data_IF_272965975846
#
_entry.id   IF_272965975846
#
_cell.length_a   1.000
_cell.length_b   1.000
_cell.length_c   1.000
_cell.angle_alpha   90.00
_cell.angle_beta   90.00
_cell.angle_gamma   90.00
#
_symmetry.space_group_name_H-M   'P 1'
#
loop_
_entity.id
_entity.type
_entity.pdbx_description
1 polymer ?
#
# COMPACT_ATOMS: atom_id res chain seq x y z
N UNK A 1 6.95 2.56 21.13
CA UNK A 1 7.68 3.14 22.15
C UNK A 1 7.12 4.70 22.08
N UNK A 2 7.59 5.58 20.73
CA UNK A 2 7.03 6.89 20.50
C UNK A 2 5.78 7.65 21.04
N UNK A 3 4.96 6.79 20.29
CA UNK A 3 3.37 7.07 20.22
C UNK A 3 2.79 6.81 22.58
N UNK A 4 2.98 5.69 22.84
CA UNK A 4 3.09 6.20 24.12
C UNK A 4 3.32 6.93 25.33
N UNK A 5 5.04 7.74 24.75
CA UNK A 5 5.52 8.70 25.41
C UNK A 5 4.83 9.46 24.53
N UNK A 6 4.59 9.72 24.04
CA UNK A 6 3.57 11.36 23.36
C UNK A 6 2.35 11.28 24.62
N UNK A 7 1.71 10.13 24.59
CA UNK A 7 0.44 9.88 25.06
C UNK A 7 0.46 10.25 26.56
N UNK A 8 1.75 10.12 27.25
CA UNK A 8 2.04 10.46 28.77
C UNK A 8 2.74 12.18 28.41
N UNK A 9 2.52 12.96 27.52
CA UNK A 9 2.89 14.56 27.62
C UNK A 9 4.23 14.89 27.26
N UNK A 10 5.00 13.56 26.97
CA UNK A 10 6.66 13.74 26.78
C UNK A 10 7.51 14.48 25.83
N UNK A 11 8.29 15.40 25.51
CA UNK A 11 8.58 16.26 24.60
C UNK A 11 9.59 14.92 23.89
N UNK A 12 9.38 14.47 22.55
CA UNK A 12 10.33 13.87 21.42
C UNK A 12 11.13 14.19 20.83
N UNK A 13 12.27 14.31 21.07
CA UNK A 13 13.20 14.61 19.67
C UNK A 13 13.72 13.85 19.03
N UNK A 14 13.48 14.05 18.25
CA UNK A 14 13.97 13.11 16.76
C UNK A 14 15.45 12.99 16.12
N UNK A 15 16.01 12.32 17.04
CA UNK A 15 17.63 12.42 16.23
C UNK A 15 17.26 11.79 15.34
N UNK A 16 18.17 12.42 13.80
CA UNK A 16 18.14 11.76 12.71
C UNK A 16 19.94 10.87 13.19
N UNK A 17 20.58 9.79 12.64
CA UNK A 17 21.59 9.36 13.21
C UNK A 17 22.10 8.29 12.15
N UNK A 18 23.77 9.04 12.34
CA UNK A 18 24.12 8.22 11.10
C UNK A 18 25.57 7.76 12.28
N UNK A 19 25.71 6.23 12.55
CA UNK A 19 27.13 5.75 12.89
C UNK A 19 26.98 4.37 13.96
N UNK A 20 27.88 3.96 14.57
CA UNK A 20 27.73 2.71 15.47
C UNK A 20 26.84 2.23 15.94
N UNK A 21 25.58 1.52 16.04
CA UNK A 21 24.95 0.35 16.93
C UNK A 21 24.31 1.58 17.66
N UNK A 22 23.05 1.77 17.66
CA UNK A 22 21.58 1.67 18.38
C UNK A 22 20.70 0.72 19.04
N UNK A 23 21.24 -0.17 20.27
CA UNK A 23 20.33 -0.92 20.78
C UNK A 23 19.00 -0.62 21.56
N UNK A 24 17.88 -0.56 20.54
CA UNK A 24 16.62 -0.72 21.14
C UNK A 24 16.48 -1.67 21.57
N UNK A 25 15.85 -1.63 23.04
CA UNK A 25 15.48 -2.85 23.67
C UNK A 25 13.85 -2.54 24.22
N UNK A 26 12.88 -3.05 23.14
CA UNK A 26 11.94 -3.12 23.17
C UNK A 26 11.22 -3.66 23.99
N UNK A 27 11.31 -3.26 25.86
CA UNK A 27 10.23 -3.72 26.56
C UNK A 27 8.96 -3.74 26.12
N UNK A 28 8.54 -5.39 25.82
CA UNK A 28 6.83 -5.29 25.96
C UNK A 28 6.56 -5.60 27.10
N UNK A 29 6.36 -4.48 27.67
CA UNK A 29 5.96 -5.07 29.47
C UNK A 29 4.65 -5.69 29.15
N UNK A 30 3.99 -6.55 29.51
CA UNK A 30 3.19 -7.55 29.64
C UNK A 30 1.93 -7.73 29.94
N UNK A 31 1.44 -6.25 29.58
CA UNK A 31 -0.12 -5.99 30.89
C UNK A 31 -0.20 -4.63 29.48
N UNK A 32 -1.48 -4.95 28.81
CA UNK A 32 -3.06 -4.74 28.57
C UNK A 32 -3.90 -5.58 27.92
N UNK A 33 -4.89 -6.00 28.62
CA UNK A 33 -5.65 -6.87 29.08
C UNK A 33 -6.65 -7.04 28.23
N UNK A 34 -6.42 -8.49 27.50
CA UNK A 34 -7.96 -9.11 26.82
C UNK A 34 -9.03 -8.78 27.11
N UNK A 35 -9.75 -7.34 26.39
CA UNK A 35 -11.09 -7.38 25.76
C UNK A 35 -11.30 -6.65 24.92
N UNK A 36 -10.08 -5.51 24.14
CA UNK A 36 -10.56 -4.96 22.92
C UNK A 36 -9.88 -5.34 21.75
N UNK A 37 -9.80 -6.10 21.57
CA UNK A 37 -8.97 -7.12 20.80
C UNK A 37 -9.76 -6.78 19.61
N UNK A 38 -9.59 -5.56 18.87
CA UNK A 38 -10.31 -5.18 17.18
C UNK A 38 -8.88 -3.72 16.89
N UNK A 39 -9.32 -3.47 15.68
CA UNK A 39 -8.59 -2.21 15.13
C UNK A 39 -8.76 -1.06 15.96
N UNK A 40 -9.09 -1.08 17.41
CA UNK A 40 -9.44 0.62 17.82
C UNK A 40 -8.72 -0.62 19.49
N UNK A 41 -7.59 -0.49 19.06
CA UNK A 41 -6.62 -1.03 20.82
C UNK A 41 -6.63 0.30 21.61
N UNK A 42 -6.37 -0.47 23.20
CA UNK A 42 -6.95 0.59 24.35
C UNK A 42 -5.62 2.09 24.02
N UNK A 43 -4.53 1.69 23.85
CA UNK A 43 -3.19 2.41 22.80
C UNK A 43 -4.17 3.57 21.77
N UNK A 44 -5.23 2.85 21.15
CA UNK A 44 -5.19 3.98 20.02
C UNK A 44 -6.14 4.88 20.66
N UNK A 45 -7.18 4.26 21.85
CA UNK A 45 -7.92 5.28 22.12
C UNK A 45 -7.48 6.15 22.88
N UNK A 46 -6.60 5.90 24.17
CA UNK A 46 -5.21 6.94 24.52
C UNK A 46 -5.00 7.71 24.26
N UNK A 47 -4.86 7.28 22.48
CA UNK A 47 -3.99 8.20 21.62
C UNK A 47 -5.39 9.26 21.42
N UNK A 48 -6.51 8.66 21.22
CA UNK A 48 -7.42 9.76 20.67
C UNK A 48 -8.03 10.69 21.72
N UNK A 49 -7.80 10.53 22.78
CA UNK A 49 -8.10 11.28 23.67
C UNK A 49 -7.15 11.65 24.54
N UNK A 50 -5.57 11.91 24.44
CA UNK A 50 -4.51 12.19 24.74
C UNK A 50 -4.43 13.92 24.26
N UNK A 51 -3.94 14.65 25.31
CA UNK A 51 -3.24 16.21 25.02
C UNK A 51 -3.24 16.36 23.82
N UNK A 52 -2.23 15.51 22.94
CA UNK A 52 -1.59 15.86 21.78
C UNK A 52 -2.49 16.30 21.10
N UNK A 53 -1.29 17.76 20.85
CA UNK A 53 -2.35 18.36 19.10
C UNK A 53 -2.80 17.79 18.32
N UNK A 54 -4.09 18.03 17.87
CA UNK A 54 -4.62 17.61 16.78
C UNK A 54 -4.10 17.71 15.35
N UNK A 55 -3.12 18.34 14.97
CA UNK A 55 -2.31 18.12 13.93
C UNK A 55 -1.80 16.85 13.93
N UNK A 56 -1.16 16.99 14.96
CA UNK A 56 -0.05 15.62 14.92
C UNK A 56 -1.04 14.75 14.84
N UNK A 57 -2.35 14.33 15.69
CA UNK A 57 -2.90 13.27 15.32
C UNK A 57 -3.94 12.56 14.19
N UNK A 58 -4.13 14.23 13.62
CA UNK A 58 -4.61 14.22 12.10
C UNK A 58 -3.48 13.64 11.10
N UNK A 59 -2.15 13.46 11.35
CA UNK A 59 -1.13 13.26 10.51
C UNK A 59 -0.94 11.67 10.52
N UNK A 60 -0.54 11.62 12.15
CA UNK A 60 -0.89 9.80 12.86
C UNK A 60 -1.74 8.97 12.11
N UNK A 61 -3.30 9.27 11.82
CA UNK A 61 -4.08 8.51 11.98
C UNK A 61 -4.45 8.65 10.28
N UNK A 62 -3.91 9.60 9.61
CA UNK A 62 -3.81 9.81 8.22
C UNK A 62 -2.41 8.75 7.44
N UNK A 63 -1.38 8.85 8.16
CA UNK A 63 -0.51 7.91 7.83
C UNK A 63 -0.24 6.34 8.02
N UNK A 64 -0.72 6.47 9.23
CA UNK A 64 -1.71 4.73 9.40
C UNK A 64 -3.02 4.76 8.70
N UNK A 65 -3.44 5.09 8.17
CA UNK A 65 -4.93 4.92 7.16
C UNK A 65 -3.86 4.96 5.67
N UNK A 66 -3.42 5.41 5.28
CA UNK A 66 -2.76 4.89 4.22
C UNK A 66 -2.10 3.37 4.29
N UNK A 67 -1.67 2.89 5.06
CA UNK A 67 -1.43 1.56 4.94
C UNK A 67 -3.22 0.59 4.97
N UNK A 68 -3.94 0.85 5.77
CA UNK A 68 -5.23 0.39 5.54
C UNK A 68 -5.75 0.07 3.98
N UNK A 69 -5.51 1.42 3.16
CA UNK A 69 -5.70 1.89 1.76
C UNK A 69 -5.03 1.03 0.96
N UNK A 70 -3.44 1.04 1.14
CA UNK A 70 -2.67 -0.10 0.50
C UNK A 70 -3.09 -1.75 0.72
N UNK A 71 -3.29 -2.21 1.87
CA UNK A 71 -3.72 -3.19 2.40
C UNK A 71 -5.00 -3.63 1.01
N UNK A 72 -6.09 -2.81 1.23
CA UNK A 72 -7.52 -2.89 0.95
C UNK A 72 -7.55 -3.16 -0.46
N UNK A 73 -6.70 -2.28 -1.46
CA UNK A 73 -6.59 -1.64 -2.27
C UNK A 73 -7.02 -2.97 -3.23
N UNK A 74 -6.38 -4.40 -3.43
CA UNK A 74 -6.20 -5.39 -4.38
C UNK A 74 -7.70 -6.13 -4.40
N UNK A 75 -8.24 -5.83 -2.55
CA UNK A 75 -9.76 -6.30 -2.62
C UNK A 75 -10.42 -5.26 -3.39
N UNK A 76 -10.62 -4.12 -2.90
CA UNK A 76 -11.37 -2.94 -3.67
C UNK A 76 -11.24 -3.20 -5.53
N UNK A 77 -9.95 -3.19 -6.08
CA UNK A 77 -9.72 -3.11 -7.42
C UNK A 77 -10.48 -4.76 -8.14
N UNK A 78 -10.50 -5.68 -7.08
CA UNK A 78 -10.99 -7.11 -7.72
C UNK A 78 -12.89 -6.77 -7.70
N UNK A 79 -12.81 -6.03 -6.47
CA UNK A 79 -14.82 -5.87 -6.06
C UNK A 79 -15.02 -4.92 -7.51
N UNK A 80 -14.15 -4.00 -8.04
CA UNK A 80 -14.28 -2.45 -8.66
C UNK A 80 -14.71 -3.60 -10.01
N UNK A 81 -13.28 -4.64 -10.70
CA UNK A 81 -13.55 -5.55 -11.37
C UNK A 81 -14.71 -6.04 -11.85
N UNK A 82 -15.58 -6.93 -11.08
CA UNK A 82 -16.65 -7.23 -11.30
C UNK A 82 -17.93 -6.52 -10.99
N UNK A 83 -17.90 -5.44 -10.42
CA UNK A 83 -18.95 -4.03 -10.50
C UNK A 83 -18.75 -3.20 -11.80
N UNK A 84 -18.08 -3.10 -12.06
CA UNK A 84 -17.69 -2.79 -13.85
C UNK A 84 -18.37 -3.52 -14.79
N UNK A 85 -18.15 -4.88 -14.83
CA UNK A 85 -18.78 -5.72 -15.03
C UNK A 85 -19.89 -6.49 -15.35
N UNK A 86 -20.67 -6.36 -14.48
CA UNK A 86 -22.00 -6.27 -14.12
C UNK A 86 -22.68 -4.81 -14.71
N UNK A 87 -22.57 -3.59 -14.23
CA UNK A 87 -23.43 -2.65 -14.35
C UNK A 87 -22.59 -1.75 -15.42
N UNK A 88 -22.40 -2.52 -16.64
CA UNK A 88 -20.97 -2.31 -17.57
C UNK A 88 -22.28 -0.88 -18.52
N UNK A 89 -21.65 0.27 -18.54
CA UNK A 89 -22.44 1.58 -18.72
C UNK A 89 -23.16 2.31 -17.90
N UNK A 90 -23.68 1.81 -16.71
CA UNK A 90 -24.60 2.35 -15.80
C UNK A 90 -23.33 3.38 -14.89
N UNK A 91 -22.51 2.53 -14.72
CA UNK A 91 -21.21 3.32 -13.60
C UNK A 91 -20.05 3.79 -14.23
N UNK A 92 -19.92 4.07 -16.09
CA UNK A 92 -18.93 4.92 -16.67
C UNK A 92 -19.59 6.67 -16.47
N UNK A 93 -20.95 6.99 -15.93
CA UNK A 93 -20.76 7.92 -15.84
C UNK A 93 -19.76 9.20 -14.31
N UNK A 94 -20.07 7.77 -13.39
CA UNK A 94 -19.15 8.30 -11.86
C UNK A 94 -17.81 8.35 -12.29
N UNK A 95 -17.04 7.19 -13.19
CA UNK A 95 -15.51 7.52 -13.52
C UNK A 95 -15.20 8.30 -14.48
N UNK A 96 -15.43 8.65 -15.68
CA UNK A 96 -15.11 9.35 -16.85
C UNK A 96 -14.33 10.63 -16.19
N UNK A 97 -15.24 11.13 -15.56
CA UNK A 97 -14.68 12.74 -14.83
C UNK A 97 -13.74 12.53 -13.82
N UNK A 98 -13.81 11.60 -12.77
CA UNK A 98 -12.51 10.87 -12.08
C UNK A 98 -11.54 10.98 -12.68
N UNK A 99 -11.35 9.68 -13.70
CA UNK A 99 -10.50 8.86 -14.34
C UNK A 99 -9.91 9.89 -15.38
N UNK A 100 -10.22 11.25 -15.98
CA UNK A 100 -9.89 12.14 -16.94
C UNK A 100 -8.88 13.15 -16.30
N UNK A 101 -9.21 13.55 -14.84
CA UNK A 101 -8.65 14.13 -13.94
C UNK A 101 -7.39 14.16 -13.63
N UNK A 102 -7.54 12.09 -13.13
CA UNK A 102 -6.29 11.26 -12.79
C UNK A 102 -5.74 10.97 -13.67
N UNK A 103 -5.87 10.95 -15.08
CA UNK A 103 -4.60 10.82 -16.21
C UNK A 103 -3.93 12.17 -16.21
N UNK A 104 -4.86 13.41 -16.35
CA UNK A 104 -4.34 14.73 -16.46
C UNK A 104 -3.48 15.04 -15.34
N UNK A 105 -3.56 14.73 -14.50
CA UNK A 105 -2.45 14.93 -13.46
C UNK A 105 -1.43 14.21 -13.00
N UNK A 106 -1.48 12.80 -13.12
CA UNK A 106 -0.51 12.21 -13.21
C UNK A 106 0.32 12.25 -14.28
N UNK A 107 0.04 12.50 -15.59
CA UNK A 107 0.89 12.16 -16.49
C UNK A 107 1.69 13.72 -17.17
N UNK A 108 0.34 14.64 -17.12
CA UNK A 108 1.02 16.00 -18.12
C UNK A 108 1.33 16.86 -16.78
N UNK A 109 0.74 17.26 -15.25
CA UNK A 109 0.18 18.21 -14.45
C UNK A 109 1.79 17.98 -13.73
N UNK A 110 1.98 17.11 -13.11
CA UNK A 110 3.20 16.60 -12.45
C UNK A 110 4.90 17.47 -13.75
N UNK A 111 4.70 16.49 -14.96
CA UNK A 111 5.82 17.54 -15.66
C UNK A 111 6.06 18.17 -15.78
N UNK A 112 4.58 19.22 -15.87
CA UNK A 112 4.20 20.76 -16.36
C UNK A 112 5.41 21.73 -15.54
N UNK A 113 4.86 21.25 -14.15
CA UNK A 113 4.62 21.85 -12.83
C UNK A 113 6.95 21.62 -12.72
N UNK A 114 7.84 20.78 -13.08
CA UNK A 114 8.80 20.45 -13.63
C UNK A 114 9.09 21.49 -14.86
N UNK A 115 9.03 21.55 -15.91
CA UNK A 115 9.18 22.26 -16.91
C UNK A 115 9.29 24.14 -16.30
N UNK A 116 7.65 24.52 -15.64
CA UNK A 116 7.53 25.82 -14.76
C UNK A 116 8.92 26.20 -14.14
N UNK A 117 9.36 25.35 -13.27
CA UNK A 117 10.39 25.35 -12.16
C UNK A 117 11.56 25.16 -12.75
N UNK A 118 11.64 25.49 -13.80
CA UNK A 118 12.78 25.69 -14.51
C UNK A 118 14.60 24.62 -14.28
N UNK A 119 13.71 23.37 -13.77
CA UNK A 119 14.57 21.98 -13.41
C UNK A 119 14.50 21.28 -14.69
N UNK A 120 14.25 20.82 -15.84
CA UNK A 120 14.08 20.60 -17.22
C UNK A 120 13.37 20.84 -17.78
N UNK A 121 13.94 20.76 -19.52
CA UNK A 121 12.96 20.63 -20.47
C UNK A 121 11.74 19.55 -19.79
N UNK A 122 10.49 20.04 -21.57
CA UNK A 122 9.18 19.61 -20.66
C UNK A 122 9.44 17.74 -21.41
N UNK A 123 10.33 17.65 -22.03
CA UNK A 123 10.38 15.85 -22.83
C UNK A 123 11.14 15.21 -21.75
N UNK A 124 12.39 15.73 -21.32
CA UNK A 124 12.66 15.15 -20.31
C UNK A 124 11.80 14.98 -18.48
N UNK A 125 11.55 16.17 -18.06
CA UNK A 125 10.24 15.95 -17.47
C UNK A 125 9.06 14.89 -17.50
N UNK A 126 8.53 14.79 -18.66
CA UNK A 126 7.86 13.89 -19.27
C UNK A 126 8.54 12.50 -18.66
N UNK A 127 9.18 12.20 -19.63
CA UNK A 127 10.00 10.50 -19.64
C UNK A 127 10.67 10.36 -18.52
N UNK A 128 11.02 11.55 -17.36
CA UNK A 128 10.93 11.02 -15.77
C UNK A 128 10.11 11.02 -15.32
N UNK A 129 9.02 11.39 -15.03
CA UNK A 129 7.64 11.61 -14.42
C UNK A 129 7.00 10.26 -14.82
N UNK A 130 7.35 9.42 -16.33
CA UNK A 130 6.48 8.22 -16.60
C UNK A 130 7.39 7.44 -16.00
N UNK A 131 8.50 7.27 -15.89
CA UNK A 131 9.76 6.31 -14.85
C UNK A 131 9.19 6.19 -13.95
N UNK A 132 9.10 7.32 -13.07
CA UNK A 132 8.85 7.22 -11.21
C UNK A 132 7.32 7.12 -11.21
N UNK A 133 6.45 7.42 -12.23
CA UNK A 133 5.15 6.75 -11.77
C UNK A 133 4.77 5.58 -12.16
N UNK A 134 5.31 4.82 -12.89
CA UNK A 134 5.23 3.25 -13.30
C UNK A 134 6.35 2.35 -12.36
N UNK A 135 7.69 2.89 -12.13
CA UNK A 135 8.40 2.43 -10.83
C UNK A 135 7.03 2.41 -9.28
N UNK A 136 6.74 3.60 -8.98
CA UNK A 136 5.80 3.64 -8.13
C UNK A 136 4.69 2.75 -8.31
N UNK A 137 3.76 2.64 -9.40
CA UNK A 137 2.65 1.60 -9.70
C UNK A 137 3.38 0.76 -9.17
N UNK A 138 4.40 -0.28 -9.78
CA UNK A 138 5.03 -1.49 -9.66
C UNK A 138 5.41 -1.56 -8.47
N UNK A 139 5.81 -0.92 -7.06
CA UNK A 139 5.97 -1.06 -6.04
C UNK A 139 4.68 -0.98 -5.11
N UNK A 140 4.12 0.39 -5.42
CA UNK A 140 2.63 0.43 -4.50
C UNK A 140 1.98 -0.71 -4.81
N UNK A 141 1.67 -0.93 -6.47
CA UNK A 141 0.87 -1.52 -6.36
C UNK A 141 1.21 -3.79 -5.90
N UNK A 142 2.70 -4.23 -5.58
CA UNK A 142 3.01 -5.65 -5.40
C UNK A 142 3.04 -5.52 -4.06
N UNK A 143 2.89 -4.25 -3.02
CA UNK A 143 3.00 -4.19 -1.58
C UNK A 143 1.52 -4.61 -0.74
N UNK A 144 0.41 -4.59 -1.85
CA UNK A 144 -1.10 -4.85 -1.50
C UNK A 144 -1.26 -5.47 -0.39
N UNK A 145 -0.68 -7.34 -1.18
CA UNK A 145 -1.17 -8.13 -0.55
C UNK A 145 -0.52 -8.63 0.36
N UNK A 146 1.06 -8.41 0.38
CA UNK A 146 1.69 -8.54 1.70
C UNK A 146 1.46 -7.13 2.96
N UNK A 147 1.00 -6.11 2.79
CA UNK A 147 0.56 -5.10 3.74
C UNK A 147 -1.00 -5.60 4.25
N UNK A 148 -1.70 -6.40 3.44
CA UNK A 148 -2.88 -6.83 4.29
C UNK A 148 -2.67 -7.87 4.74
N UNK A 149 -1.62 -8.48 4.78
CA UNK A 149 -1.27 -10.06 5.41
C UNK A 149 -1.06 -9.39 6.46
N UNK A 150 0.12 -8.63 6.42
CA UNK A 150 0.60 -7.84 7.57
C UNK A 150 -0.72 -6.87 8.78
N UNK A 151 -1.20 -6.59 7.98
CA UNK A 151 -2.65 -6.20 8.97
C UNK A 151 -3.50 -7.01 9.25
N UNK A 152 -3.93 -8.03 8.73
CA UNK A 152 -4.50 -8.98 9.21
C UNK A 152 -4.15 -9.90 10.41
N UNK A 153 -2.94 -10.09 10.22
CA UNK A 153 -2.34 -11.12 11.34
C UNK A 153 -1.95 -9.91 12.53
N UNK A 154 -1.92 -8.62 12.56
CA UNK A 154 -1.35 -7.34 13.59
C UNK A 154 -3.19 -8.04 13.95
N UNK A 155 -4.30 -7.81 13.39
CA UNK A 155 -5.93 -7.64 13.63
C UNK A 155 -6.14 -8.82 14.54
N UNK A 156 -5.82 -10.12 13.88
CA UNK A 156 -5.72 -11.63 14.62
C UNK A 156 -4.79 -11.71 15.67
N UNK A 157 -3.66 -10.87 15.81
CA UNK A 157 -3.16 -11.47 17.26
C UNK A 157 -2.26 -12.59 16.26
N UNK A 158 -1.69 -12.83 15.45
CA UNK A 158 -0.96 -13.96 14.68
C UNK A 158 0.32 -13.29 14.55
N UNK A 159 1.13 -14.07 15.29
CA UNK A 159 2.63 -13.93 15.85
C UNK A 159 3.50 -13.60 14.57
N UNK A 160 3.51 -12.19 13.77
CA UNK A 160 3.99 -12.80 12.74
C UNK A 160 5.90 -12.40 13.08
N UNK A 161 7.17 -12.82 13.01
CA UNK A 161 8.43 -12.21 13.31
C UNK A 161 8.50 -11.59 12.00
N UNK A 162 8.87 -10.41 12.76
CA UNK A 162 9.76 -9.55 11.54
C UNK A 162 11.09 -9.84 10.99
N UNK A 163 11.84 -10.39 9.93
CA UNK A 163 12.78 -10.74 9.92
C UNK A 163 13.95 -9.18 9.89
N UNK A 164 14.53 -9.40 11.01
CA UNK A 164 16.02 -8.33 10.87
C UNK A 164 16.11 -8.58 9.30
N UNK A 165 16.45 -7.29 8.45
CA UNK A 165 17.08 -7.58 7.30
C UNK A 165 18.69 -7.82 7.62
N UNK A 166 19.01 -9.39 6.95
CA UNK A 166 20.30 -9.86 6.90
C UNK A 166 21.43 -8.57 6.70
N UNK A 167 22.45 -7.83 7.31
CA UNK A 167 22.79 -6.78 6.97
C UNK A 167 24.22 -6.75 6.49
N UNK A 168 24.64 -8.27 6.14
CA UNK A 168 25.73 -8.59 5.73
C UNK A 168 25.38 -9.68 4.64
N UNK A 169 26.07 -9.09 3.17
CA UNK A 169 25.49 -9.20 1.88
C UNK A 169 25.85 -10.55 1.72
N UNK A 170 25.26 -12.04 1.69
CA UNK A 170 25.80 -13.06 1.35
C UNK A 170 25.79 -13.02 -0.15
N UNK A 171 27.20 -13.49 -0.30
CA UNK A 171 27.47 -13.73 -2.31
C UNK A 171 26.03 -14.42 -2.91
N UNK A 172 25.72 -13.77 -3.75
CA UNK A 172 24.00 -14.03 -4.18
C UNK A 172 24.18 -13.99 -5.72
N UNK A 173 23.45 -15.26 -6.51
CA UNK A 173 23.23 -14.81 -8.22
C UNK A 173 22.07 -14.74 -8.50
N UNK A 174 21.92 -13.92 -9.14
CA UNK A 174 20.36 -14.21 -9.77
C UNK A 174 19.50 -15.18 -9.82
N UNK A 175 19.66 -16.25 -10.24
CA UNK A 175 19.80 -17.56 -10.10
C UNK A 175 19.10 -18.29 -9.19
N UNK A 176 20.03 -17.95 -8.03
CA UNK A 176 19.55 -18.19 -6.65
C UNK A 176 18.87 -17.83 -6.20
N UNK A 177 18.87 -16.30 -6.08
CA UNK A 177 17.62 -15.65 -5.68
C UNK A 177 16.22 -15.76 -6.27
N UNK A 178 15.88 -15.38 -7.11
CA UNK A 178 14.81 -15.54 -8.20
C UNK A 178 14.37 -16.84 -8.20
N UNK A 179 14.34 -18.06 -7.76
CA UNK A 179 13.87 -19.25 -7.70
C UNK A 179 13.14 -19.40 -5.78
N UNK A 180 14.46 -18.75 -4.93
CA UNK A 180 14.19 -18.51 -3.71
C UNK A 180 13.02 -17.83 -3.40
N UNK A 181 12.68 -16.69 -4.01
CA UNK A 181 11.28 -15.53 -4.23
C UNK A 181 10.26 -15.75 -4.48
N UNK A 182 10.51 -16.46 -5.79
CA UNK A 182 9.05 -17.45 -6.14
C UNK A 182 8.78 -17.94 -4.85
N UNK A 183 9.27 -18.99 -4.55
CA UNK A 183 9.28 -19.77 -3.58
C UNK A 183 8.12 -19.21 -2.09
N UNK A 184 9.14 -18.25 -1.72
CA UNK A 184 8.44 -17.54 -0.74
C UNK A 184 6.93 -16.73 -0.83
N UNK A 185 6.79 -16.63 -2.21
CA UNK A 185 5.78 -15.12 -2.19
C UNK A 185 4.72 -16.11 -3.46
N UNK A 186 4.97 -17.73 -3.37
CA UNK A 186 4.28 -18.78 -4.26
C UNK A 186 2.84 -18.17 -3.80
N UNK A 187 2.39 -18.09 -2.62
CA UNK A 187 0.88 -17.72 -2.50
C UNK A 187 0.55 -16.74 -3.33
N UNK A 188 0.86 -15.92 -3.35
CA UNK A 188 0.53 -14.21 -3.89
C UNK A 188 0.72 -14.21 -5.92
N UNK A 189 1.70 -15.41 -6.10
CA UNK A 189 1.57 -15.27 -7.69
C UNK A 189 0.74 -16.46 -7.93
N UNK A 190 -0.18 -17.17 -7.06
CA UNK A 190 -1.44 -18.26 -7.48
C UNK A 190 -2.45 -17.49 -7.72
N UNK A 191 -2.40 -16.52 -6.54
CA UNK A 191 -4.06 -15.79 -5.78
C UNK A 191 -3.79 -14.74 -7.33
N UNK A 192 -2.52 -14.15 -8.05
CA UNK A 192 -2.78 -12.75 -9.20
C UNK A 192 -3.26 -13.93 -10.32
N UNK A 193 -2.63 -15.06 -10.51
CA UNK A 193 -2.72 -15.92 -11.82
C UNK A 193 -4.23 -16.15 -11.61
N UNK A 194 -4.64 -16.57 -10.77
CA UNK A 194 -6.43 -17.26 -10.48
C UNK A 194 -7.10 -15.86 -10.97
N UNK A 195 -6.76 -14.41 -10.30
CA UNK A 195 -7.55 -13.15 -10.67
C UNK A 195 -7.46 -13.27 -12.10
N UNK A 196 -6.20 -12.73 -12.44
CA UNK A 196 -5.70 -13.18 -14.39
C UNK A 196 -6.50 -13.78 -15.33
N UNK A 197 -6.70 -15.45 -14.60
CA UNK A 197 -7.52 -16.07 -15.49
C UNK A 197 -9.05 -15.99 -15.13
N UNK A 198 -10.03 -15.28 -14.08
CA UNK A 198 -10.87 -15.04 -13.54
C UNK A 198 -11.17 -13.83 -14.75
N UNK A 199 -10.17 -12.70 -15.16
CA UNK A 199 -10.59 -11.97 -15.93
C UNK A 199 -10.66 -11.90 -17.38
N UNK A 200 -9.63 -12.82 -18.12
CA UNK A 200 -9.35 -13.48 -18.90
C UNK A 200 -10.95 -14.26 -18.99
N UNK A 201 -11.04 -15.33 -18.51
CA UNK A 201 -12.43 -15.52 -19.05
C UNK A 201 -14.09 -15.06 -18.83
N UNK A 202 -13.88 -13.77 -17.88
CA UNK A 202 -15.20 -12.95 -18.26
C UNK A 202 -14.76 -11.90 -19.48
N UNK A 203 -13.53 -11.76 -20.12
CA UNK A 203 -13.69 -11.40 -20.94
C UNK A 203 -13.80 -11.40 -22.69
N UNK A 204 -13.23 -12.96 -22.53
CA UNK A 204 -13.59 -13.62 -23.71
C UNK A 204 -15.59 -14.08 -23.71
N UNK A 205 -16.30 -14.21 -22.56
CA UNK A 205 -17.32 -14.90 -22.32
C UNK A 205 -18.17 -13.36 -22.67
N UNK A 206 -17.97 -12.44 -22.63
CA UNK A 206 -18.03 -10.82 -23.24
C UNK A 206 -18.16 -11.09 -24.04
N UNK A 207 -17.24 -11.42 -25.29
CA UNK A 207 -16.63 -11.21 -26.27
C UNK A 207 -18.14 -12.32 -26.92
N UNK A 208 -17.87 -13.50 -26.97
CA UNK A 208 -18.88 -14.55 -27.20
C UNK A 208 -20.52 -13.92 -27.41
N UNK A 209 -21.03 -13.54 -26.02
CA UNK A 209 -22.46 -12.85 -26.31
C UNK A 209 -22.47 -11.82 -26.85
N UNK A 210 -21.69 -10.66 -26.93
CA UNK A 210 -21.94 -9.66 -27.77
C UNK A 210 -22.45 -10.14 -29.52
N UNK A 211 -20.99 -10.90 -29.84
CA UNK A 211 -21.30 -11.69 -31.17
C UNK A 211 -22.52 -12.26 -31.18
N UNK A 212 -22.89 -13.49 -30.29
CA UNK A 212 -24.43 -13.42 -30.15
C UNK A 212 -25.71 -13.07 -30.62
N UNK A 213 -25.47 -11.74 -30.27
CA UNK A 213 -26.63 -10.43 -30.43
C UNK A 213 -26.24 -9.96 -31.41
N UNK A 214 -24.92 -9.89 -32.18
CA UNK A 214 -25.02 -9.39 -33.19
C UNK A 214 -24.94 -10.63 -34.64
N UNK A 215 -25.52 -11.51 -34.61
CA UNK A 215 -26.39 -12.62 -35.75
C UNK A 215 -27.76 -12.84 -35.13
#
# INVERSE_FOLDING_TARGET
MALRLQCNDYIIHLAAWAGDGFKEGVSLTVYDELIYKGPFTPLFRRFLFSRIRLTSKITIISYTGTYYAIGAAWILTSCNYFLMGWFNGYLDKYYIDSWQVWFSIILVFNAFMRYRAGKSNIATSMVENFKWTMMLAIILGGLSFHVSQALLAHMFEIDMMWGATIKEAEFSNFWIEVPKVVKKVSITFMVTMIVLAALVFRAVSRLQSVVATSM
#
